data_IF_915585695294
#
_entry.id   IF_915585695294
#
_cell.length_a   1.000
_cell.length_b   1.000
_cell.length_c   1.000
_cell.angle_alpha   90.00
_cell.angle_beta   90.00
_cell.angle_gamma   90.00
#
_symmetry.space_group_name_H-M   'P 1'
#
loop_
_entity.id
_entity.type
_entity.pdbx_description
1 polymer ?
#
# COMPACT_ATOMS: atom_id res chain seq x y z
N UNK A 1 -10.60 17.73 13.27
CA UNK A 1 -11.04 16.20 14.15
C UNK A 1 -11.23 15.40 12.98
N UNK A 2 -10.76 14.39 12.59
CA UNK A 2 -10.96 13.25 11.79
C UNK A 2 -12.30 12.79 12.59
N UNK A 3 -13.24 12.25 11.88
CA UNK A 3 -14.66 11.63 11.79
C UNK A 3 -14.19 10.19 12.59
N UNK A 4 -14.75 9.52 13.30
CA UNK A 4 -14.46 8.25 13.74
C UNK A 4 -14.24 7.05 12.68
N UNK A 5 -15.14 7.80 11.94
CA UNK A 5 -15.31 6.27 10.41
C UNK A 5 -13.63 6.55 9.69
N UNK A 6 -12.88 7.28 9.41
CA UNK A 6 -11.98 7.74 9.03
C UNK A 6 -10.59 6.70 9.36
N UNK A 7 -11.11 6.95 10.30
CA UNK A 7 -9.51 6.39 11.81
C UNK A 7 -9.75 4.79 11.47
N UNK A 8 -11.10 4.26 11.68
CA UNK A 8 -11.21 3.13 11.21
C UNK A 8 -11.17 2.61 10.38
N UNK A 9 -11.56 2.94 9.23
CA UNK A 9 -11.40 2.42 7.85
C UNK A 9 -9.35 2.63 7.50
N UNK A 10 -8.99 3.58 8.24
CA UNK A 10 -7.39 3.48 7.73
C UNK A 10 -6.62 2.14 8.92
N UNK A 11 -7.55 2.20 9.53
CA UNK A 11 -6.99 0.89 10.91
C UNK A 11 -7.18 -0.38 10.36
N UNK A 12 -8.28 -0.09 9.14
CA UNK A 12 -8.49 -1.76 8.87
C UNK A 12 -8.08 -1.73 7.41
N UNK A 13 -7.55 -1.13 6.57
CA UNK A 13 -6.58 -1.05 5.67
C UNK A 13 -4.87 -1.29 6.26
N UNK A 14 -4.54 -0.72 7.17
CA UNK A 14 -3.22 -1.06 7.49
C UNK A 14 -3.36 -2.49 7.91
N UNK A 15 -4.62 -2.85 8.75
CA UNK A 15 -4.86 -4.69 9.20
C UNK A 15 -4.63 -5.30 8.14
N UNK A 16 -4.87 -5.36 6.59
CA UNK A 16 -5.53 -5.55 5.56
C UNK A 16 -4.54 -6.21 5.10
N UNK A 17 -3.02 -4.74 4.77
CA UNK A 17 -1.89 -4.74 4.51
C UNK A 17 -0.78 -6.03 5.29
N UNK A 18 -1.03 -5.61 6.47
CA UNK A 18 -0.46 -6.22 7.43
C UNK A 18 -0.83 -8.29 7.03
N UNK A 19 -1.47 -8.14 7.31
CA UNK A 19 -2.50 -9.49 6.88
C UNK A 19 -2.28 -10.34 5.59
N UNK A 20 -2.29 -9.73 4.45
CA UNK A 20 -1.93 -9.55 3.09
C UNK A 20 -0.30 -10.30 2.86
N UNK A 21 0.88 -9.35 3.33
CA UNK A 21 1.95 -9.22 3.31
C UNK A 21 2.49 -9.89 4.52
N UNK A 22 1.63 -10.11 5.69
CA UNK A 22 1.95 -11.40 7.15
C UNK A 22 3.34 -11.01 7.36
N UNK A 23 4.81 -11.75 7.23
CA UNK A 23 5.73 -11.71 7.45
C UNK A 23 7.05 -10.40 6.70
N UNK A 24 6.31 -10.40 5.34
CA UNK A 24 7.27 -9.82 4.43
C UNK A 24 7.25 -8.24 4.35
N UNK A 25 6.14 -7.48 5.65
CA UNK A 25 6.55 -6.49 5.91
C UNK A 25 7.02 -6.17 7.33
N UNK A 26 7.91 -5.00 7.30
CA UNK A 26 8.80 -4.66 8.14
C UNK A 26 8.94 -3.56 8.93
N UNK A 27 8.09 -2.61 8.33
CA UNK A 27 7.57 -1.44 9.01
C UNK A 27 6.12 -1.17 8.42
N UNK A 28 5.45 -0.47 9.24
CA UNK A 28 4.51 0.85 9.05
C UNK A 28 5.16 2.35 9.57
N UNK A 29 4.60 2.94 8.70
CA UNK A 29 4.37 4.56 9.01
C UNK A 29 2.84 5.19 8.88
N UNK A 30 2.43 5.56 9.43
CA UNK A 30 1.29 6.23 8.75
C UNK A 30 1.17 7.85 8.90
N UNK A 31 1.30 8.39 7.70
CA UNK A 31 1.55 10.37 7.75
C UNK A 31 0.02 10.91 7.42
N UNK A 32 -0.35 11.88 7.94
CA UNK A 32 -2.24 12.23 7.57
C UNK A 32 -1.30 14.03 7.37
N UNK A 33 -1.49 14.40 6.59
CA UNK A 33 -1.38 15.70 6.00
C UNK A 33 -2.64 16.34 6.80
N UNK A 34 -2.12 17.92 7.33
CA UNK A 34 -2.66 18.50 8.26
C UNK A 34 -4.01 19.28 7.03
N UNK A 35 -4.88 18.17 6.99
CA UNK A 35 -6.41 18.82 6.12
C UNK A 35 -7.19 17.68 5.96
N UNK A 36 -6.96 16.52 6.16
CA UNK A 36 -8.20 15.27 6.67
C UNK A 36 -8.43 14.73 5.60
N UNK A 37 -8.29 15.01 3.99
CA UNK A 37 -8.97 14.54 2.70
C UNK A 37 -7.81 13.84 2.47
N UNK A 38 -6.20 13.42 2.78
CA UNK A 38 -5.36 12.03 2.29
C UNK A 38 -4.39 11.82 3.48
N UNK A 39 -4.21 10.48 3.09
CA UNK A 39 -3.72 9.87 4.29
C UNK A 39 -2.61 8.96 3.61
N UNK A 40 -0.77 8.86 4.18
CA UNK A 40 -0.17 8.06 3.64
C UNK A 40 -0.46 6.87 4.58
N UNK A 41 -0.05 5.64 3.98
CA UNK A 41 0.59 4.62 4.74
C UNK A 41 1.90 4.27 3.99
N UNK A 42 3.25 4.19 4.74
CA UNK A 42 4.42 3.66 4.10
C UNK A 42 4.44 2.49 4.60
N UNK A 43 5.17 1.80 4.06
CA UNK A 43 5.23 0.38 4.63
C UNK A 43 6.58 -0.51 3.50
N UNK A 44 7.59 -0.87 4.14
CA UNK A 44 8.84 -1.65 3.88
C UNK A 44 7.99 -3.39 3.62
N UNK A 45 8.05 -3.32 2.31
CA UNK A 45 7.75 -4.56 1.80
C UNK A 45 8.99 -5.71 1.42
N UNK A 46 8.96 -7.03 1.64
CA UNK A 46 10.12 -8.02 1.32
C UNK A 46 11.57 -6.68 1.36
N UNK A 47 11.17 -6.49 2.68
CA UNK A 47 12.70 -5.58 3.25
C UNK A 47 13.75 -4.83 2.28
N UNK A 48 12.73 -3.96 0.92
CA UNK A 48 13.28 -4.13 0.13
C UNK A 48 12.72 -2.70 -0.61
N UNK A 49 11.55 -2.88 -0.70
CA UNK A 49 10.60 -1.76 -1.06
C UNK A 49 9.71 -1.42 -0.07
N UNK A 50 9.78 0.20 -0.70
CA UNK A 50 9.16 1.22 -0.02
C UNK A 50 8.03 1.40 -0.61
N UNK A 51 6.39 1.21 0.41
CA UNK A 51 5.71 1.59 -0.82
C UNK A 51 4.92 2.86 0.12
N UNK A 52 4.56 3.81 -0.51
CA UNK A 52 3.14 4.46 0.01
C UNK A 52 2.05 4.15 -0.83
N UNK A 53 1.07 4.30 0.40
CA UNK A 53 -0.30 4.13 -0.38
C UNK A 53 -1.21 5.25 0.02
N UNK A 54 -1.48 6.03 -0.91
CA UNK A 54 -2.42 6.87 -0.34
C UNK A 54 -3.59 7.07 -0.74
N UNK A 55 -4.08 7.11 0.33
CA UNK A 55 -5.98 7.53 0.61
C UNK A 55 -6.42 8.34 0.57
N UNK A 56 -7.46 8.76 -0.62
CA UNK A 56 -7.90 9.82 -0.67
C UNK A 56 -9.31 9.76 -1.05
N UNK A 57 -9.85 10.75 -0.98
CA UNK A 57 -11.49 10.80 -0.64
C UNK A 57 -12.51 9.64 -0.01
N UNK A 58 -12.14 9.47 1.44
CA UNK A 58 -12.06 8.36 2.06
C UNK A 58 -13.33 8.17 2.37
N UNK A 59 -14.73 9.42 2.32
CA UNK A 59 -15.65 9.46 2.75
C UNK A 59 -16.58 9.24 1.67
N UNK A 60 -15.89 9.36 0.00
CA UNK A 60 -16.80 9.13 -0.93
C UNK A 60 -16.48 7.59 -1.44
N UNK A 61 -16.18 6.36 -0.61
CA UNK A 61 -15.59 5.37 -1.04
C UNK A 61 -14.23 5.12 -1.38
N UNK A 62 -13.20 6.30 -1.40
CA UNK A 62 -11.78 5.84 -1.65
C UNK A 62 -10.78 5.91 -2.98
N UNK A 63 -10.29 6.63 -3.06
CA UNK A 63 -9.26 6.08 -4.35
C UNK A 63 -8.12 5.73 -3.74
N UNK A 64 -7.36 4.41 -3.88
CA UNK A 64 -6.14 3.83 -3.51
C UNK A 64 -5.27 4.04 -4.54
N UNK A 65 -4.45 4.82 -3.91
CA UNK A 65 -2.98 5.39 -4.85
C UNK A 65 -1.89 3.90 -4.52
N UNK A 66 -0.89 3.67 -5.09
CA UNK A 66 0.33 3.21 -4.76
C UNK A 66 1.51 3.35 -5.53
N UNK A 67 2.20 4.06 -4.76
CA UNK A 67 3.53 4.73 -5.20
C UNK A 67 4.97 3.70 -4.49
N UNK A 68 6.02 3.30 -5.51
CA UNK A 68 6.57 2.13 -5.00
C UNK A 68 8.17 2.73 -5.11
N UNK A 69 9.03 2.59 -4.26
CA UNK A 69 10.39 3.14 -4.58
C UNK A 69 11.31 1.36 -4.17
N UNK A 70 12.37 1.52 -4.34
CA UNK A 70 13.64 0.68 -3.94
C UNK A 70 14.92 1.67 -2.64
N UNK A 71 14.24 1.70 -1.69
CA UNK A 71 14.61 2.42 -0.53
C UNK A 71 14.04 3.72 0.03
N UNK A 72 14.18 4.04 0.60
CA UNK A 72 13.71 5.48 1.28
C UNK A 72 13.49 6.85 0.14
N UNK A 73 14.15 6.95 -0.47
CA UNK A 73 14.93 8.08 -1.39
C UNK A 73 15.32 7.82 -3.10
N UNK A 74 14.45 7.02 -3.62
CA UNK A 74 14.85 6.56 -5.18
C UNK A 74 13.35 6.22 -5.40
N UNK A 75 12.21 7.10 -5.21
CA UNK A 75 11.46 6.35 -6.50
C UNK A 75 11.26 5.84 -7.65
N UNK A 76 10.74 4.43 -7.61
CA UNK A 76 10.95 2.99 -8.78
C UNK A 76 9.95 3.45 -10.08
N UNK A 77 8.47 3.88 -9.35
CA UNK A 77 7.73 4.47 -10.52
C UNK A 77 6.40 4.81 -9.47
N UNK A 78 5.79 5.50 -9.91
CA UNK A 78 3.90 5.55 -9.34
C UNK A 78 3.33 4.31 -10.03
N UNK A 79 3.40 3.09 -9.41
CA UNK A 79 2.57 1.91 -10.23
C UNK A 79 1.31 2.42 -11.01
N UNK A 80 0.58 3.48 -10.80
CA UNK A 80 -0.72 3.88 -11.21
C UNK A 80 -0.39 5.07 -11.97
N UNK A 81 0.53 5.46 -12.71
CA UNK A 81 1.60 6.75 -13.43
C UNK A 81 0.08 6.64 -14.94
N UNK A 82 -1.15 5.63 -15.16
CA UNK A 82 -1.83 5.12 -16.08
C UNK A 82 -3.32 5.11 -15.78
N UNK A 83 -3.63 6.08 -14.92
CA UNK A 83 -5.09 6.44 -15.26
C UNK A 83 -6.20 5.58 -14.54
N UNK A 84 -6.40 4.87 -13.79
CA UNK A 84 -7.59 4.13 -13.63
C UNK A 84 -7.26 4.27 -11.61
N UNK A 85 -8.12 4.95 -11.11
CA UNK A 85 -8.01 5.07 -9.80
C UNK A 85 -8.86 3.90 -9.15
N UNK A 86 -8.15 3.28 -8.09
CA UNK A 86 -8.61 1.89 -8.21
C UNK A 86 -9.54 2.18 -6.74
N UNK A 87 -10.61 2.19 -7.12
CA UNK A 87 -11.94 2.53 -6.45
C UNK A 87 -11.19 1.41 -4.89
N UNK A 88 -11.52 1.75 -3.50
CA UNK A 88 -11.36 1.00 -2.38
C UNK A 88 -12.68 0.94 -1.49
N UNK A 89 -13.32 0.01 -1.80
CA UNK A 89 -14.84 0.15 -0.65
C UNK A 89 -14.12 -0.29 0.87
N UNK A 90 -12.99 -0.37 1.04
CA UNK A 90 -12.24 -0.41 2.39
C UNK A 90 -12.49 -2.03 2.95
N UNK A 91 -13.28 -3.19 2.02
CA UNK A 91 -13.59 -4.54 2.56
C UNK A 91 -12.27 -4.94 2.10
N UNK A 92 -12.01 -6.35 2.86
CA UNK A 92 -10.74 -7.10 2.46
C UNK A 92 -10.54 -7.70 0.88
N UNK A 93 -12.17 -7.93 -0.09
CA UNK A 93 -12.08 -8.12 -1.40
C UNK A 93 -11.23 -6.97 -2.44
N UNK A 94 -11.79 -5.72 -2.29
CA UNK A 94 -11.40 -4.70 -2.66
C UNK A 94 -9.56 -4.47 -2.09
N UNK A 95 -9.56 -4.27 -1.30
CA UNK A 95 -8.03 -3.90 -0.26
C UNK A 95 -7.37 -5.55 -1.48
N UNK A 96 -7.28 -6.39 -1.00
CA UNK A 96 -6.79 -7.40 -1.42
C UNK A 96 -6.07 -7.19 -3.22
N UNK A 97 -7.41 -7.35 -3.75
CA UNK A 97 -7.63 -7.17 -5.39
C UNK A 97 -6.35 -6.06 -5.35
N UNK A 98 -6.28 -4.96 -4.84
CA UNK A 98 -5.11 -3.75 -5.26
C UNK A 98 -3.79 -4.53 -4.89
N UNK A 99 -3.62 -4.94 -3.72
CA UNK A 99 -2.35 -5.63 -3.31
C UNK A 99 -2.24 -6.51 -4.01
N UNK A 100 -2.49 -7.49 -4.70
CA UNK A 100 -2.35 -8.32 -5.65
C UNK A 100 -1.86 -8.00 -6.83
N UNK A 101 -2.13 -7.23 -7.64
CA UNK A 101 -1.47 -5.85 -8.43
C UNK A 101 0.01 -5.37 -7.98
N UNK A 102 -0.16 -4.83 -6.85
CA UNK A 102 1.45 -4.83 -6.22
C UNK A 102 2.18 -5.69 -6.30
N UNK A 103 1.62 -6.61 -5.46
CA UNK A 103 2.34 -7.96 -5.44
C UNK A 103 3.17 -8.82 -6.43
N UNK A 104 2.19 -8.76 -7.41
CA UNK A 104 2.73 -9.18 -8.19
C UNK A 104 3.70 -8.17 -9.07
N UNK A 105 3.30 -7.05 -9.29
CA UNK A 105 4.41 -6.27 -9.76
C UNK A 105 6.07 -6.35 -9.12
N UNK A 106 5.74 -6.24 -8.03
CA UNK A 106 6.96 -6.31 -7.05
C UNK A 106 7.95 -7.90 -7.61
N UNK A 107 6.94 -8.82 -7.46
CA UNK A 107 7.90 -10.22 -7.86
C UNK A 107 8.13 -10.05 -9.02
N UNK A 108 7.64 -9.14 -10.16
CA UNK A 108 8.18 -9.48 -11.50
C UNK A 108 9.31 -8.70 -12.01
N UNK A 109 9.54 -7.61 -10.72
CA UNK A 109 10.82 -7.10 -10.88
C UNK A 109 11.55 -7.75 -9.72
N UNK A 110 11.43 -8.56 -9.08
CA UNK A 110 12.51 -9.54 -8.23
C UNK A 110 13.31 -10.25 -9.48
N UNK A 111 14.67 -10.52 -8.69
CA UNK A 111 15.86 -11.07 -9.66
C UNK A 111 15.48 -12.68 -8.53
N UNK A 112 15.49 -13.61 -9.52
CA UNK A 112 15.95 -15.21 -8.42
C UNK A 112 16.23 -14.84 -7.28
N UNK A 113 17.53 -14.58 -7.55
CA UNK A 113 18.30 -14.60 -6.15
C UNK A 113 17.07 -13.88 -4.83
N UNK A 114 16.48 -12.53 -5.07
CA UNK A 114 15.99 -11.85 -4.75
C UNK A 114 14.68 -12.99 -4.10
N UNK A 115 14.01 -13.09 -5.11
CA UNK A 115 13.20 -14.23 -4.55
C UNK A 115 12.92 -16.00 -3.69
N UNK A 116 14.35 -15.76 -3.51
CA UNK A 116 15.07 -17.08 -2.89
C UNK A 116 15.05 -16.73 -1.57
N UNK A 117 16.06 -15.52 -1.88
CA UNK A 117 16.19 -15.15 -0.21
C UNK A 117 14.92 -14.63 0.59
N UNK A 118 14.17 -13.99 -0.33
CA UNK A 118 12.27 -13.70 0.58
C UNK A 118 11.06 -15.01 0.51
N UNK A 119 12.16 -16.34 0.14
CA UNK A 119 10.52 -17.55 0.39
C UNK A 119 10.03 -16.90 -0.40
N UNK A 120 10.06 -16.47 -1.81
CA UNK A 120 8.66 -16.44 -2.68
C UNK A 120 8.77 -17.54 -3.70
N UNK A 121 9.72 -18.14 -3.89
CA UNK A 121 10.09 -19.16 -4.68
C UNK A 121 10.00 -20.71 -4.25
#
# INVERSE_FOLDING_TARGET
>A
MLTNNKMENIKNVIKLVEEYFSSSVSSFQVETEEDAQEFFIDCLIYRSYWIQLSLTDVEKGGVFNIDVSIGKNTALYSLIENGEDLSIYFDKDSVYKNLTILDNYLKWRMTDEQKRTFNIL
#
